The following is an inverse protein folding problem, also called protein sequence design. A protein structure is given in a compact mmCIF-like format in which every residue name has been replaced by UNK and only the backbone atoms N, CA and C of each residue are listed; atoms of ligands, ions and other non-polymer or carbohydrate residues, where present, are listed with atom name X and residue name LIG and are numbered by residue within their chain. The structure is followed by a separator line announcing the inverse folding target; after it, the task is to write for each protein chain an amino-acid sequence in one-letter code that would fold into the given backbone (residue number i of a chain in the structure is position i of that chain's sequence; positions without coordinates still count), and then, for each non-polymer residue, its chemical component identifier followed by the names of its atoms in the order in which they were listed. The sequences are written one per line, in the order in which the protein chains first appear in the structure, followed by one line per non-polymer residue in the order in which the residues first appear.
data_IF_938033679459
#
_entry.id   IF_938033679459
#
_cell.length_a   1.000
_cell.length_b   1.000
_cell.length_c   1.000
_cell.angle_alpha   90.00
_cell.angle_beta   90.00
_cell.angle_gamma   90.00
#
_symmetry.space_group_name_H-M   'P 1'
#
loop_
_entity.id
_entity.type
_entity.pdbx_description
1 polymer ?
#
# COMPACT_ATOMS: atom_id res chain seq x y z
N UNK A 1 -44.25 -35.38 -37.78
CA UNK A 1 -43.59 -34.72 -37.78
C UNK A 1 -42.24 -34.91 -36.88
N UNK A 2 -41.16 -35.79 -37.90
CA UNK A 2 -40.13 -36.33 -37.50
C UNK A 2 -38.95 -35.32 -37.03
N UNK A 3 -38.61 -36.18 -35.74
CA UNK A 3 -37.43 -35.22 -35.37
C UNK A 3 -35.65 -35.73 -36.34
N UNK A 4 -35.50 -34.63 -36.49
CA UNK A 4 -33.87 -34.50 -37.02
C UNK A 4 -32.63 -35.11 -36.20
N UNK A 5 -31.64 -36.09 -36.28
CA UNK A 5 -31.12 -36.59 -35.32
C UNK A 5 -29.38 -35.82 -36.05
N UNK A 6 -29.37 -34.97 -35.24
CA UNK A 6 -27.80 -34.25 -35.02
C UNK A 6 -26.50 -34.78 -35.18
N UNK A 7 -25.83 -35.61 -35.89
CA UNK A 7 -24.21 -36.54 -35.96
C UNK A 7 -23.68 -35.48 -35.56
N UNK A 8 -22.93 -35.71 -33.98
CA UNK A 8 -21.53 -35.79 -33.41
C UNK A 8 -20.42 -36.35 -34.30
N UNK A 9 -19.32 -35.28 -35.22
CA UNK A 9 -18.21 -35.68 -35.31
C UNK A 9 -17.22 -35.43 -34.48
N UNK A 10 -16.37 -36.85 -34.02
CA UNK A 10 -15.56 -36.52 -33.44
C UNK A 10 -13.91 -36.17 -33.84
N UNK A 11 -13.51 -35.16 -33.62
CA UNK A 11 -12.29 -34.90 -34.07
C UNK A 11 -10.98 -35.66 -32.83
N UNK A 12 -10.13 -36.20 -33.49
CA UNK A 12 -9.45 -36.92 -32.56
C UNK A 12 -7.56 -36.08 -32.80
N UNK A 13 -7.51 -35.79 -31.70
CA UNK A 13 -6.59 -34.77 -31.45
C UNK A 13 -4.95 -35.78 -31.28
N UNK A 14 -4.04 -35.60 -31.94
CA UNK A 14 -3.07 -36.27 -32.19
C UNK A 14 -2.13 -35.89 -31.16
N UNK A 15 -1.73 -37.03 -30.08
CA UNK A 15 -0.82 -35.87 -29.31
C UNK A 15 0.67 -36.63 -29.13
N UNK A 16 2.02 -35.57 -30.25
CA UNK A 16 3.15 -34.92 -30.44
C UNK A 16 3.86 -35.17 -29.18
N UNK A 17 4.30 -36.12 -28.42
CA UNK A 17 5.36 -36.21 -27.30
C UNK A 17 6.95 -35.32 -28.28
N UNK A 18 7.24 -34.22 -27.61
CA UNK A 18 8.24 -33.36 -28.06
C UNK A 18 9.23 -34.03 -26.67
N UNK A 19 9.92 -34.17 -26.80
CA UNK A 19 11.34 -34.71 -25.56
C UNK A 19 12.21 -33.58 -25.76
N UNK A 20 12.55 -33.25 -24.52
CA UNK A 20 13.43 -31.85 -24.41
C UNK A 20 14.27 -32.41 -23.85
N UNK A 21 15.86 -32.74 -23.93
CA UNK A 21 16.89 -33.06 -23.30
C UNK A 21 17.15 -31.87 -22.56
N UNK A 22 17.54 -31.57 -21.39
CA UNK A 22 17.59 -30.73 -20.14
C UNK A 22 19.50 -30.89 -20.60
N UNK A 23 20.47 -30.76 -20.90
CA UNK A 23 21.35 -30.34 -20.64
C UNK A 23 22.24 -29.50 -19.45
N UNK A 24 22.38 -29.83 -18.21
CA UNK A 24 23.11 -29.54 -17.05
C UNK A 24 24.64 -28.88 -17.67
N UNK A 25 25.10 -27.73 -17.29
CA UNK A 25 26.43 -27.73 -17.79
C UNK A 25 26.81 -25.93 -16.60
N UNK A 26 26.94 -26.41 -15.59
CA UNK A 26 28.62 -25.32 -15.34
C UNK A 26 28.00 -24.58 -13.56
N UNK A 27 28.63 -25.15 -12.74
CA UNK A 27 28.79 -24.28 -11.06
C UNK A 27 29.96 -23.11 -11.79
N UNK A 28 29.19 -22.05 -11.36
CA UNK A 28 29.97 -20.89 -11.23
C UNK A 28 30.39 -20.61 -10.07
N UNK A 29 31.61 -21.05 -9.59
CA UNK A 29 32.50 -20.62 -7.93
C UNK A 29 32.07 -19.46 -7.45
N UNK A 30 32.32 -19.28 -5.90
CA UNK A 30 32.51 -17.79 -5.33
C UNK A 30 33.36 -16.67 -6.37
N UNK A 31 33.32 -15.73 -6.44
CA UNK A 31 34.79 -14.77 -6.97
C UNK A 31 34.74 -14.25 -5.75
N UNK A 32 36.12 -14.18 -5.45
CA UNK A 32 36.99 -13.86 -4.19
C UNK A 32 37.41 -12.55 -4.72
N UNK A 33 37.14 -11.31 -4.17
CA UNK A 33 37.81 -10.25 -4.46
C UNK A 33 39.19 -9.86 -3.44
N UNK A 34 39.74 -9.91 -4.30
CA UNK A 34 41.25 -9.11 -2.88
C UNK A 34 41.68 -7.82 -3.74
N UNK A 35 40.65 -7.05 -3.01
CA UNK A 35 41.43 -5.63 -3.18
C UNK A 35 42.83 -5.31 -2.24
N UNK A 36 43.92 -5.00 -2.80
CA UNK A 36 45.19 -4.54 -2.24
C UNK A 36 45.00 -3.00 -2.34
N UNK A 37 44.69 -2.30 -1.49
CA UNK A 37 44.61 -0.62 -0.88
C UNK A 37 45.69 -0.50 -0.70
N UNK A 38 46.52 0.50 -1.54
CA UNK A 38 47.13 1.14 -1.00
C UNK A 38 47.02 2.81 -0.09
N UNK A 39 47.12 2.81 0.82
CA UNK A 39 47.00 4.18 1.80
C UNK A 39 47.98 4.90 1.31
N UNK A 40 47.45 5.91 0.62
CA UNK A 40 49.21 7.08 0.42
C UNK A 40 47.91 8.43 0.57
N UNK A 41 47.98 9.37 1.57
CA UNK A 41 47.12 10.75 1.45
C UNK A 41 47.11 11.45 2.61
N UNK A 42 47.85 12.24 2.88
CA UNK A 42 47.91 13.12 4.04
C UNK A 42 46.18 13.54 3.98
N UNK A 43 46.09 13.94 5.12
CA UNK A 43 44.74 14.39 5.84
C UNK A 43 45.16 15.98 5.85
N UNK A 44 44.36 16.91 5.21
CA UNK A 44 43.84 17.93 5.38
C UNK A 44 42.83 18.20 6.48
N UNK A 45 43.79 18.74 7.57
CA UNK A 45 42.83 19.80 8.74
C UNK A 45 42.68 20.87 8.43
N UNK A 46 40.99 20.90 7.99
CA UNK A 46 40.13 21.59 7.88
C UNK A 46 38.68 21.23 8.08
N UNK A 47 38.13 20.98 8.94
CA UNK A 47 36.52 20.78 8.55
C UNK A 47 35.72 21.96 7.94
N UNK A 48 35.35 21.52 6.87
CA UNK A 48 34.50 22.50 5.95
C UNK A 48 33.41 22.19 7.01
N UNK A 49 32.31 23.29 7.50
CA UNK A 49 31.43 23.12 8.00
C UNK A 49 30.28 22.02 7.33
N UNK A 50 30.07 21.30 7.98
CA UNK A 50 29.23 20.08 7.98
C UNK A 50 28.00 20.71 7.42
N UNK A 51 27.58 21.06 5.95
CA UNK A 51 26.34 21.66 5.94
C UNK A 51 25.65 20.09 6.44
N UNK A 52 24.58 20.81 7.31
CA UNK A 52 23.37 19.56 8.01
C UNK A 52 22.68 19.25 6.80
N UNK A 53 22.85 18.33 5.81
CA UNK A 53 21.85 17.73 4.92
C UNK A 53 20.66 17.83 5.89
N UNK A 54 19.95 18.75 5.94
CA UNK A 54 18.59 18.73 6.34
C UNK A 54 17.56 17.51 4.71
N UNK A 55 17.25 16.55 5.69
CA UNK A 55 16.93 15.43 4.59
C UNK A 55 14.93 16.11 4.89
N UNK A 56 15.01 17.21 4.41
CA UNK A 56 13.50 18.36 4.55
C UNK A 56 13.55 18.11 2.89
N UNK A 57 12.24 18.28 2.41
CA UNK A 57 11.73 18.42 1.19
C UNK A 57 12.29 19.71 0.91
N UNK A 58 12.24 20.18 -0.09
CA UNK A 58 12.65 21.85 -0.47
C UNK A 58 10.68 22.33 -0.17
N UNK A 59 10.62 23.61 0.11
CA UNK A 59 9.53 24.46 0.34
C UNK A 59 8.42 24.06 -0.68
N UNK A 60 8.81 23.96 -2.09
CA UNK A 60 7.87 23.81 -3.09
C UNK A 60 7.29 22.37 -3.05
N UNK A 61 8.20 21.23 -2.76
CA UNK A 61 8.28 19.87 -2.63
C UNK A 61 7.19 19.82 -1.58
N UNK A 62 7.33 20.37 -0.12
CA UNK A 62 6.75 20.36 1.07
C UNK A 62 4.91 20.76 0.55
N UNK A 63 4.84 22.44 -0.48
CA UNK A 63 3.69 22.02 -0.58
C UNK A 63 3.01 21.71 -1.28
N UNK A 64 3.26 20.68 -2.38
CA UNK A 64 3.28 19.63 -3.60
C UNK A 64 2.34 18.51 -2.08
N UNK A 65 3.59 18.09 -1.34
CA UNK A 65 3.61 16.91 -0.63
C UNK A 65 1.90 17.19 0.20
N UNK A 66 1.69 18.06 0.84
CA UNK A 66 0.32 18.69 1.79
C UNK A 66 -0.66 18.42 0.84
N UNK A 67 -0.41 19.42 -0.65
CA UNK A 67 -1.38 18.93 -1.52
C UNK A 67 -1.98 17.77 -1.63
N UNK A 68 -1.01 16.66 -1.89
CA UNK A 68 -1.59 14.96 -1.88
C UNK A 68 -2.12 14.40 -0.76
N UNK A 69 -1.33 14.94 0.62
CA UNK A 69 -2.37 14.58 1.75
C UNK A 69 -3.86 14.89 1.71
N UNK A 70 -4.25 16.34 1.30
CA UNK A 70 -5.41 16.89 1.25
C UNK A 70 -5.92 16.11 0.56
N UNK A 71 -5.32 15.63 -1.09
CA UNK A 71 -6.17 15.18 -1.96
C UNK A 71 -6.68 13.43 -1.84
N UNK A 72 -5.51 12.97 -1.09
CA UNK A 72 -5.43 11.72 -0.51
C UNK A 72 -6.93 10.73 0.36
N UNK A 73 -7.13 11.97 1.32
CA UNK A 73 -8.29 12.11 2.14
C UNK A 73 -9.53 12.23 1.51
N UNK A 74 -9.71 13.50 0.33
CA UNK A 74 -10.60 13.46 0.08
C UNK A 74 -11.28 12.29 -1.46
N UNK A 75 -10.17 12.20 -1.49
CA UNK A 75 -10.08 10.78 -2.63
C UNK A 75 -10.93 9.90 -2.12
N UNK A 76 -10.20 9.49 -0.79
CA UNK A 76 -11.04 8.20 0.45
C UNK A 76 -12.21 8.88 0.30
N UNK A 77 -12.17 9.63 0.93
CA UNK A 77 -13.66 9.70 1.86
C UNK A 77 -14.69 10.02 0.77
N UNK A 78 -14.93 10.54 -0.26
CA UNK A 78 -15.27 10.98 -1.30
C UNK A 78 -15.90 9.91 -2.02
N UNK A 79 -14.93 8.65 -2.34
CA UNK A 79 -15.17 7.14 -2.58
C UNK A 79 -16.14 6.50 -1.97
N UNK A 80 -15.79 6.53 -0.42
CA UNK A 80 -16.43 5.69 0.48
C UNK A 80 -18.43 6.35 0.25
N UNK A 81 -18.12 7.07 0.01
CA UNK A 81 -19.00 8.49 0.45
C UNK A 81 -20.42 7.83 -0.35
N UNK A 82 -20.22 7.59 -1.68
CA UNK A 82 -20.68 8.14 -3.14
C UNK A 82 -21.12 6.45 -3.57
N UNK A 83 -20.35 5.43 -2.76
CA UNK A 83 -20.01 3.74 -3.23
C UNK A 83 -20.94 3.42 -2.29
N UNK A 84 -21.29 3.63 -1.11
CA UNK A 84 -21.30 3.51 0.59
C UNK A 84 -22.56 2.54 0.12
N UNK A 85 -23.60 2.68 -0.45
CA UNK A 85 -24.91 2.40 -0.48
C UNK A 85 -25.16 1.43 -1.47
N UNK A 86 -24.45 1.35 -2.41
CA UNK A 86 -23.74 -0.27 -2.96
C UNK A 86 -23.98 -1.01 -2.36
N UNK A 87 -22.84 -1.50 -1.65
CA UNK A 87 -22.60 -2.44 -0.74
C UNK A 87 -23.27 -2.41 0.50
N UNK A 88 -23.74 -1.49 1.34
CA UNK A 88 -23.96 -1.90 2.51
C UNK A 88 -25.27 -0.85 2.64
N UNK A 89 -26.26 -1.42 4.06
CA UNK A 89 -27.63 -0.69 4.01
C UNK A 89 -27.80 0.49 4.52
N UNK A 90 -26.60 0.53 5.49
CA UNK A 90 -26.56 1.89 6.53
C UNK A 90 -26.19 2.76 5.63
N UNK A 91 -25.89 4.30 6.94
CA UNK A 91 -25.13 5.15 6.05
C UNK A 91 -23.99 6.01 6.22
N UNK A 92 -23.21 5.82 5.30
CA UNK A 92 -21.64 6.02 5.58
C UNK A 92 -21.23 7.09 6.69
N UNK A 93 -20.38 6.75 7.07
CA UNK A 93 -19.86 7.96 8.09
C UNK A 93 -18.05 8.17 7.68
N UNK A 94 -17.84 9.42 7.66
CA UNK A 94 -16.26 9.53 7.56
C UNK A 94 -15.57 9.36 9.03
N UNK A 95 -14.21 8.47 8.88
CA UNK A 95 -13.56 8.46 10.14
C UNK A 95 -13.41 10.07 10.08
N UNK A 96 -13.07 11.00 11.75
CA UNK A 96 -12.21 12.27 11.64
C UNK A 96 -10.85 11.87 11.48
N UNK A 97 -10.26 13.39 11.05
CA UNK A 97 -9.26 13.37 10.87
C UNK A 97 -8.14 14.12 11.45
N UNK A 98 -7.55 13.34 12.41
CA UNK A 98 -6.55 14.00 13.64
C UNK A 98 -6.10 15.59 12.82
N UNK A 99 -6.16 16.65 13.71
CA UNK A 99 -6.00 18.27 13.23
C UNK A 99 -6.99 18.50 12.31
N UNK A 100 -5.42 19.36 11.43
CA UNK A 100 -6.01 19.81 9.82
C UNK A 100 -5.87 18.36 8.87
N UNK A 101 -5.39 18.20 8.96
CA UNK A 101 -4.42 16.73 7.49
C UNK A 101 -3.89 15.61 8.05
N UNK A 102 -4.00 15.11 9.50
CA UNK A 102 -3.94 14.24 9.88
C UNK A 102 -2.28 13.64 10.44
N UNK A 103 -1.64 15.17 10.29
CA UNK A 103 -0.20 14.59 10.06
C UNK A 103 0.42 15.31 11.98
N UNK A 104 1.08 14.23 12.19
CA UNK A 104 1.49 14.15 13.41
C UNK A 104 3.35 13.99 13.77
N UNK A 105 3.86 14.66 14.90
CA UNK A 105 5.11 14.60 14.97
C UNK A 105 5.28 13.12 15.88
N UNK A 106 5.73 12.42 15.50
CA UNK A 106 5.60 11.10 16.79
C UNK A 106 6.94 11.33 17.31
N UNK A 107 7.51 12.02 17.17
CA UNK A 107 8.66 12.10 17.93
C UNK A 107 8.87 13.57 19.23
N UNK A 108 7.53 14.63 18.85
CA UNK A 108 7.44 15.23 19.72
C UNK A 108 6.05 14.59 20.57
N UNK A 109 5.82 14.64 21.85
CA UNK A 109 4.70 13.78 22.66
C UNK A 109 4.08 14.72 22.57
N UNK A 110 4.21 16.15 22.56
CA UNK A 110 2.83 17.03 22.54
C UNK A 110 2.11 17.09 21.46
N UNK A 111 2.76 16.64 19.89
CA UNK A 111 2.11 16.50 18.87
C UNK A 111 1.21 15.24 18.31
N UNK A 112 1.92 13.83 19.38
CA UNK A 112 1.36 12.75 19.27
C UNK A 112 -0.36 12.65 20.14
N UNK A 113 -1.38 12.34 18.85
CA UNK A 113 -2.60 12.54 19.01
C UNK A 113 -2.97 11.20 20.42
N UNK A 114 -2.14 10.07 20.54
CA UNK A 114 -2.42 8.99 21.21
C UNK A 114 -3.75 8.32 20.60
N UNK A 115 -3.70 6.85 20.90
CA UNK A 115 -4.88 5.96 20.54
C UNK A 115 -5.43 4.91 22.00
N UNK A 116 -6.69 5.78 22.30
CA UNK A 116 -6.89 4.90 23.81
C UNK A 116 -6.20 4.99 24.57
N UNK A 117 -5.35 5.60 24.70
CA UNK A 117 -4.36 6.33 25.81
C UNK A 117 -3.14 5.97 25.86
N UNK A 118 -2.39 5.48 24.92
CA UNK A 118 -0.98 4.95 24.26
C UNK A 118 -0.74 5.70 23.07
N UNK A 119 0.38 6.12 23.39
CA UNK A 119 1.17 7.00 22.43
C UNK A 119 1.76 6.54 20.96
N UNK A 120 1.53 6.91 20.14
CA UNK A 120 1.58 6.21 18.83
C UNK A 120 2.83 6.19 18.05
N UNK A 121 4.09 6.76 18.52
CA UNK A 121 5.37 7.33 18.24
C UNK A 121 5.26 8.09 16.98
N UNK A 122 6.71 7.35 16.47
CA UNK A 122 6.98 8.00 15.17
C UNK A 122 6.69 7.05 14.16
N UNK A 123 7.12 6.98 12.54
CA UNK A 123 7.17 6.26 11.60
C UNK A 123 5.98 5.23 11.65
N UNK A 124 4.82 5.86 12.15
CA UNK A 124 3.38 5.18 11.94
C UNK A 124 2.18 5.49 11.10
N UNK A 125 1.86 4.91 11.21
CA UNK A 125 0.01 5.09 10.12
C UNK A 125 -0.79 4.84 11.31
N UNK A 126 -2.18 5.49 11.51
CA UNK A 126 -3.10 4.32 11.85
C UNK A 126 -4.60 4.86 11.66
N UNK A 127 -5.30 3.84 11.84
CA UNK A 127 -7.08 4.65 12.42
C UNK A 127 -7.24 4.06 13.84
N UNK A 128 -7.63 4.83 14.62
CA UNK A 128 -8.09 4.90 15.93
C UNK A 128 -9.45 4.54 16.09
N UNK A 129 -9.44 3.55 16.57
CA UNK A 129 -11.25 2.29 16.68
C UNK A 129 -11.76 2.75 17.89
N UNK A 130 -11.32 3.03 18.98
CA UNK A 130 -12.13 3.90 20.30
C UNK A 130 -12.68 5.21 19.92
N UNK A 131 -11.23 6.17 19.23
CA UNK A 131 -11.76 7.55 19.20
C UNK A 131 -12.35 7.81 17.25
N UNK A 132 -12.34 6.59 16.62
CA UNK A 132 -12.74 7.00 15.24
C UNK A 132 -12.50 8.37 14.41
N UNK A 133 -10.89 8.25 14.51
CA UNK A 133 -10.39 8.86 13.88
C UNK A 133 -9.02 7.65 12.98
N UNK A 134 -8.31 8.65 12.07
CA UNK A 134 -7.19 8.48 11.42
C UNK A 134 -5.95 9.45 11.25
N UNK A 135 -5.04 9.02 11.70
CA UNK A 135 -3.02 9.89 11.46
C UNK A 135 -2.41 9.05 11.44
N UNK A 136 -1.23 9.81 10.31
CA UNK A 136 0.01 9.44 10.17
C UNK A 136 1.36 10.30 10.90
N UNK A 137 2.11 9.97 10.91
CA UNK A 137 3.63 10.53 11.15
C UNK A 137 4.39 10.95 10.25
N UNK A 138 4.18 12.55 10.34
CA UNK A 138 5.13 13.39 9.60
C UNK A 138 5.96 12.64 8.56
N UNK A 139 7.02 12.27 9.28
CA UNK A 139 8.66 11.40 8.95
C UNK A 139 7.83 10.44 8.02
N UNK A 140 7.10 9.55 8.60
CA UNK A 140 6.75 8.21 7.58
C UNK A 140 6.51 8.64 6.33
N UNK A 141 5.75 9.67 6.18
CA UNK A 141 4.87 10.23 5.28
C UNK A 141 5.82 11.24 4.34
N UNK A 142 6.51 12.13 4.98
CA UNK A 142 7.53 12.77 3.77
C UNK A 142 8.54 11.89 3.29
N UNK A 143 9.28 11.21 4.18
CA UNK A 143 10.23 9.88 3.66
C UNK A 143 9.65 8.85 2.77
N UNK A 144 8.14 8.55 2.72
CA UNK A 144 7.62 8.09 1.53
C UNK A 144 7.46 8.68 0.54
N UNK A 145 6.77 9.57 0.58
CA UNK A 145 6.40 10.94 -0.66
C UNK A 145 7.94 11.01 -1.52
N UNK A 146 9.18 11.28 -0.73
CA UNK A 146 10.22 11.14 -1.78
C UNK A 146 10.61 10.21 -2.93
N UNK A 147 9.71 9.26 -2.67
CA UNK A 147 9.65 8.09 -3.29
C UNK A 147 9.17 7.65 -4.68
N UNK A 148 8.08 8.75 -4.25
CA UNK A 148 6.60 8.36 -5.07
C UNK A 148 5.45 9.38 -4.50
N UNK A 149 4.81 10.03 -4.75
CA UNK A 149 3.79 10.67 -4.64
C UNK A 149 2.85 9.50 -4.19
N UNK A 150 2.14 8.32 -5.05
CA UNK A 150 1.42 7.89 -4.65
C UNK A 150 1.75 6.83 -3.32
N UNK A 151 2.82 7.34 -2.85
CA UNK A 151 2.44 7.10 -1.33
C UNK A 151 1.85 7.20 -0.27
N UNK A 152 1.54 8.83 -0.88
CA UNK A 152 0.72 9.65 0.62
C UNK A 152 -0.63 8.89 0.38
N UNK A 153 -1.08 8.69 -1.03
CA UNK A 153 -2.36 8.14 -1.51
C UNK A 153 -2.81 6.61 -0.82
N UNK A 154 -1.75 6.16 -1.47
CA UNK A 154 -1.92 4.28 -0.40
C UNK A 154 -1.85 4.33 1.12
N UNK A 155 -0.81 5.26 1.57
CA UNK A 155 -1.05 4.95 3.36
C UNK A 155 -2.25 5.44 3.83
N UNK A 156 -3.16 6.87 3.01
CA UNK A 156 -3.89 7.29 3.83
C UNK A 156 -5.55 6.57 3.26
N UNK A 157 -5.54 5.63 1.94
CA UNK A 157 -6.23 4.94 1.49
C UNK A 157 -6.08 3.21 2.44
N UNK A 158 -5.11 3.24 2.59
CA UNK A 158 -4.78 1.52 3.76
C UNK A 158 -5.48 1.95 5.22
N UNK A 159 -5.55 3.82 5.92
CA UNK A 159 -5.89 3.64 7.06
C UNK A 159 -7.32 3.91 6.77
N UNK A 160 -7.69 4.21 5.71
CA UNK A 160 -9.57 3.88 5.75
C UNK A 160 -10.27 2.66 5.36
N UNK A 161 -8.99 2.12 5.11
CA UNK A 161 -9.56 0.53 4.93
C UNK A 161 -10.11 -0.25 6.60
N UNK A 162 -8.91 0.54 7.41
CA UNK A 162 -9.68 -0.04 8.77
C UNK A 162 -10.46 0.75 9.31
N UNK A 163 -10.55 1.81 8.66
CA UNK A 163 -12.18 2.27 9.05
C UNK A 163 -13.30 1.74 8.66
N UNK A 164 -12.98 1.49 7.34
CA UNK A 164 -14.17 0.53 6.74
C UNK A 164 -14.22 -0.61 7.55
N UNK A 165 -13.31 -1.79 8.11
CA UNK A 165 -13.50 -2.64 8.75
C UNK A 165 -14.17 -2.02 10.05
N UNK A 166 -14.14 -1.46 10.79
CA UNK A 166 -14.81 -1.12 11.86
C UNK A 166 -16.30 -0.54 11.24
N UNK A 167 -16.60 0.31 10.30
CA UNK A 167 -18.25 -0.28 10.05
C UNK A 167 -19.25 -1.13 9.33
N UNK A 168 -18.32 -2.28 8.58
CA UNK A 168 -19.09 -3.13 8.23
C UNK A 168 -19.54 -4.58 8.72
N UNK A 169 -20.28 -5.11 8.33
CA UNK A 169 -20.72 -6.40 9.39
C UNK A 169 -19.18 -6.98 9.81
N UNK A 170 -18.89 -7.52 10.88
CA UNK A 170 -17.74 -8.34 11.61
C UNK A 170 -17.76 -9.92 10.64
N UNK A 171 -18.65 -10.10 9.91
CA UNK A 171 -18.76 -11.09 9.21
C UNK A 171 -17.94 -10.81 8.10
N UNK A 172 -17.82 -9.88 7.62
CA UNK A 172 -17.24 -9.24 6.36
C UNK A 172 -15.44 -8.86 6.11
N UNK A 173 -14.95 -8.91 7.40
CA UNK A 173 -13.92 -9.16 8.24
C UNK A 173 -13.14 -9.91 7.83
N UNK A 174 -11.75 -9.96 7.53
CA UNK A 174 -10.83 -11.14 7.30
C UNK A 174 -10.21 -11.01 8.29
N UNK A 175 -9.45 -12.09 8.97
CA UNK A 175 -8.94 -12.43 10.34
C UNK A 175 -7.58 -11.72 9.50
N UNK A 176 -6.99 -11.62 8.01
CA UNK A 176 -6.17 -10.91 7.92
C UNK A 176 -6.17 -9.41 7.39
N UNK A 177 -6.06 -8.97 8.22
CA UNK A 177 -7.09 -7.69 8.84
C UNK A 177 -6.19 -6.43 8.30
N UNK A 178 -4.93 -6.14 7.55
CA UNK A 178 -3.52 -5.17 7.01
C UNK A 178 -4.17 -5.75 5.38
N UNK A 179 -4.22 -7.12 4.99
CA UNK A 179 -4.13 -7.40 3.37
C UNK A 179 -5.45 -6.88 3.34
N UNK A 180 -6.57 -6.94 4.03
CA UNK A 180 -7.99 -6.43 4.04
C UNK A 180 -7.81 -5.15 3.24
N UNK A 181 -7.26 -4.42 4.11
CA UNK A 181 -7.30 -2.95 4.65
C UNK A 181 -6.32 -2.29 2.78
N UNK A 182 -5.21 -3.48 2.87
CA UNK A 182 -4.94 -3.16 1.60
C UNK A 182 -5.80 -3.17 0.28
N UNK A 183 -6.73 -4.31 0.10
CA UNK A 183 -7.74 -4.41 -0.53
C UNK A 183 -8.64 -3.55 -0.99
N UNK A 184 -9.05 -2.84 0.01
CA UNK A 184 -9.74 -1.70 0.13
C UNK A 184 -8.99 -0.75 0.02
N UNK A 185 -7.88 -0.31 0.31
CA UNK A 185 -6.78 1.05 -0.62
C UNK A 185 -6.97 0.91 -2.10
N UNK A 186 -6.67 -0.64 -2.93
CA UNK A 186 -6.44 -1.16 -4.06
C UNK A 186 -8.46 -0.60 -4.81
N UNK A 187 -9.06 -0.97 -3.93
CA UNK A 187 -10.33 -0.69 -4.46
C UNK A 187 -10.70 0.96 -4.57
N UNK A 188 -10.67 1.30 -3.51
CA UNK A 188 -10.88 3.09 -3.22
C UNK A 188 -10.46 3.74 -4.07
N UNK A 189 -8.83 3.82 -4.63
CA UNK A 189 -7.39 4.30 -5.17
C UNK A 189 -8.08 3.94 -6.68
N UNK A 190 -8.30 2.54 -7.26
CA UNK A 190 -9.02 2.87 -8.55
C UNK A 190 -10.40 2.72 -8.67
N UNK A 191 -11.08 2.61 -7.67
CA UNK A 191 -12.54 3.56 -7.89
C UNK A 191 -12.62 5.15 -8.22
N UNK A 192 -12.03 5.78 -7.74
CA UNK A 192 -11.60 7.26 -7.40
C UNK A 192 -11.33 7.23 -8.70
N UNK A 193 -9.87 7.09 -9.18
CA UNK A 193 -9.80 6.78 -10.59
C UNK A 193 -10.54 6.69 -12.07
N UNK A 194 -11.72 5.66 -11.57
CA UNK A 194 -12.57 5.69 -12.54
C UNK A 194 -14.06 6.37 -12.35
N UNK A 195 -14.01 7.32 -11.42
CA UNK A 195 -14.96 7.97 -11.27
C UNK A 195 -14.43 9.86 -11.34
N UNK A 196 -12.92 10.12 -11.57
CA UNK A 196 -11.94 10.95 -11.71
C UNK A 196 -12.05 11.73 -11.30
N UNK A 197 -12.09 11.53 -9.99
CA UNK A 197 -11.57 11.92 -9.04
C UNK A 197 -10.10 12.00 -8.58
N UNK A 198 -9.09 11.01 -8.94
CA UNK A 198 -8.16 10.60 -8.69
C UNK A 198 -7.42 10.67 -10.64
N UNK A 199 -6.31 10.95 -10.69
CA UNK A 199 -5.73 10.67 -11.81
C UNK A 199 -4.38 9.92 -11.40
N UNK A 200 -4.19 9.30 -12.42
CA UNK A 200 -2.51 8.27 -11.95
C UNK A 200 -1.60 8.23 -13.41
N UNK A 201 -0.59 8.60 -13.67
CA UNK A 201 0.89 8.72 -14.52
C UNK A 201 0.91 8.04 -14.48
N UNK A 202 2.19 8.03 -15.55
CA UNK A 202 2.73 6.78 -15.96
C UNK A 202 3.98 6.63 -15.10
N UNK A 203 4.12 5.42 -14.30
CA UNK A 203 4.74 5.41 -13.11
C UNK A 203 4.11 5.14 -11.59
N UNK A 204 2.79 5.75 -11.61
CA UNK A 204 2.42 5.94 -10.04
C UNK A 204 2.25 4.16 -10.10
N UNK A 205 1.59 3.21 -10.62
CA UNK A 205 1.25 1.65 -10.02
C UNK A 205 2.29 0.74 -9.87
N UNK A 206 3.72 1.55 -10.32
CA UNK A 206 5.30 0.77 -9.82
C UNK A 206 5.46 1.54 -8.62
N UNK A 207 5.43 2.64 -8.35
CA UNK A 207 5.49 3.52 -7.08
C UNK A 207 4.44 3.15 -5.79
N UNK A 208 3.34 2.76 -6.34
CA UNK A 208 2.40 1.81 -4.85
C UNK A 208 2.80 0.54 -5.18
N UNK A 209 3.33 -0.35 -5.92
CA UNK A 209 3.98 -1.48 -5.74
C UNK A 209 5.06 -1.23 -4.94
N UNK A 210 6.17 -0.76 -4.72
CA UNK A 210 7.38 -0.17 -4.33
C UNK A 210 6.86 0.29 -2.89
N UNK A 211 5.54 0.88 -2.83
CA UNK A 211 5.34 1.52 -0.95
C UNK A 211 4.96 0.58 -0.51
N UNK A 212 4.26 -0.58 -1.26
CA UNK A 212 3.85 -1.93 -0.50
C UNK A 212 5.04 -2.90 -0.15
N UNK A 213 5.97 -2.94 -1.21
CA UNK A 213 7.24 -3.63 -0.52
C UNK A 213 8.04 -3.54 0.51
N UNK A 214 7.79 -1.92 0.78
CA UNK A 214 8.47 -0.79 2.33
C UNK A 214 7.46 -1.67 3.20
N UNK A 215 6.26 -1.39 3.00
CA UNK A 215 5.73 -1.61 4.16
C UNK A 215 5.29 -2.51 4.88
N UNK A 216 5.98 -3.83 3.86
CA UNK A 216 5.90 -5.20 4.08
C UNK A 216 6.69 -5.48 4.95
N UNK A 217 6.23 -6.76 5.84
CA UNK A 217 7.31 -7.75 6.74
C UNK A 217 7.78 -8.88 6.21
N UNK A 218 9.00 -8.94 6.82
CA UNK A 218 9.76 -10.11 6.06
C UNK A 218 9.39 -11.33 5.73
N UNK A 219 8.21 -11.57 6.49
CA UNK A 219 7.42 -13.41 6.47
C UNK A 219 6.06 -12.74 5.95
N UNK A 220 6.04 -13.95 5.72
CA UNK A 220 4.40 -14.19 5.47
C UNK A 220 3.59 -14.14 6.65
N UNK A 221 2.06 -13.38 6.60
CA UNK A 221 1.28 -13.36 7.51
C UNK A 221 0.78 -14.46 8.32
N UNK A 222 0.84 -14.28 9.46
CA UNK A 222 0.79 -15.03 10.73
C UNK A 222 -0.16 -14.83 11.59
N UNK A 223 -0.50 -13.70 12.14
CA UNK A 223 -1.23 -13.20 13.38
C UNK A 223 -1.67 -11.75 12.41
N UNK A 224 -2.82 -11.50 13.34
CA UNK A 224 -3.45 -10.09 13.21
C UNK A 224 -2.52 -8.93 13.22
N UNK A 225 -1.41 -9.03 13.92
CA UNK A 225 -0.45 -8.02 14.19
C UNK A 225 1.11 -7.90 12.93
N UNK A 226 0.66 -8.88 11.67
CA UNK A 226 1.66 -9.01 11.15
C UNK A 226 0.83 -7.91 9.52
N UNK A 227 1.75 -7.23 8.80
CA UNK A 227 1.36 -7.21 7.64
C UNK A 227 1.26 -7.39 6.37
N UNK A 228 2.37 -8.64 6.38
CA UNK A 228 2.34 -9.73 5.44
C UNK A 228 3.52 -9.39 4.71
N UNK A 229 3.98 -9.91 4.09
CA UNK A 229 5.06 -9.81 3.15
C UNK A 229 4.58 -9.22 1.65
N UNK A 230 5.55 -8.95 0.77
CA UNK A 230 5.24 -8.21 -0.53
C UNK A 230 4.52 -8.50 -1.24
N UNK A 231 4.87 -10.18 -1.45
CA UNK A 231 3.29 -10.54 -2.57
C UNK A 231 2.24 -10.86 -1.48
N UNK A 232 2.01 -10.99 -0.50
CA UNK A 232 0.45 -10.73 -0.18
C UNK A 232 0.45 -9.79 0.26
N UNK A 233 0.80 -8.65 0.46
CA UNK A 233 0.42 -7.31 0.23
C UNK A 233 0.19 -6.88 -0.76
N UNK A 234 0.85 -6.67 -2.23
CA UNK A 234 0.99 -6.64 -3.56
C UNK A 234 -0.35 -7.10 -4.14
N UNK A 235 -0.42 -8.33 -3.75
CA UNK A 235 -1.60 -9.72 -4.41
C UNK A 235 -3.44 -8.99 -3.78
N UNK A 236 -3.17 -8.43 -2.26
CA UNK A 236 -4.25 -7.55 -1.33
C UNK A 236 -4.65 -6.41 -2.31
N UNK A 237 -4.07 -5.97 -2.46
CA UNK A 237 -3.86 -4.71 -3.05
C UNK A 237 -4.85 -4.81 -4.70
N UNK A 238 -4.15 -5.53 -5.87
CA UNK A 238 -4.47 -6.33 -6.77
C UNK A 238 -5.89 -6.71 -6.96
N UNK A 239 -6.23 -6.94 -5.89
CA UNK A 239 -7.69 -7.91 -5.46
C UNK A 239 -8.51 -6.65 -6.01
N UNK A 240 -8.30 -5.46 -4.70
CA UNK A 240 -9.34 -4.46 -4.75
C UNK A 240 -9.60 -3.95 -5.77
N UNK A 241 -8.21 -3.28 -6.81
CA UNK A 241 -7.81 -2.79 -7.76
C UNK A 241 -8.90 -3.14 -8.96
N UNK A 242 -9.08 -4.40 -8.94
CA UNK A 242 -9.73 -4.96 -10.37
C UNK A 242 -10.95 -5.77 -9.95
N UNK A 243 -11.46 -6.11 -8.90
CA UNK A 243 -12.65 -6.66 -8.28
C UNK A 243 -13.36 -5.55 -7.21
N UNK A 244 -13.19 -4.23 -6.71
CA UNK A 244 -13.65 -3.53 -6.10
C UNK A 244 -14.12 -3.91 -4.54
N UNK A 245 -14.63 -3.12 -4.10
CA UNK A 245 -14.44 -3.82 -2.44
C UNK A 245 -15.34 -5.01 -2.61
N UNK A 246 -16.80 -5.68 -3.14
CA UNK A 246 -16.65 -6.67 -2.87
C UNK A 246 -15.54 -8.00 -2.69
N UNK A 247 -14.87 -7.62 -3.53
CA UNK A 247 -13.60 -8.72 -3.33
C UNK A 247 -12.85 -8.83 -2.34
N UNK A 248 -13.08 -7.38 -1.22
CA UNK A 248 -12.20 -8.28 0.07
C UNK A 248 -13.09 -8.16 0.79
N UNK A 249 -13.78 -8.83 0.94
CA UNK A 249 -15.07 -9.45 1.81
C UNK A 249 -14.33 -10.70 2.05
N UNK A 250 -14.41 -11.30 3.38
CA UNK A 250 -14.26 -12.39 3.91
C UNK A 250 -14.95 -12.87 3.51
N UNK A 251 -14.11 -14.22 3.06
CA UNK A 251 -15.00 -15.95 1.96
C UNK A 251 -15.15 -15.24 0.32
N UNK A 252 -14.90 -13.96 -0.01
CA UNK A 252 -15.13 -13.78 -1.28
C UNK A 252 -14.36 -14.26 -2.43
#
# INVERSE_FOLDING_TARGET
MSPTVLRRRALAAGLVLLTASLALSGCAGPVRYEGTGTVVGSVPSDPDPVEEESSGLSEADYEDFLDDVDGGIASADTYWADHWSEFFPDEYTSPSVNGDNGLYDGYDPASDPGCGGQDLGPENAFYCIPEDFVAWDLSLMVNGFADGDTWVYLVIAHEWGHAIQARIDPALVADQTELQADCFAGASIFGSVADGYLSLDDGDLAEITTALSRLADATEWTSSSDHGDPFQRIGAFDIGRQGGPTACFAGA
#
